data_IF_382753576215
#
_entry.id   IF_382753576215
#
_cell.length_a   1.000
_cell.length_b   1.000
_cell.length_c   1.000
_cell.angle_alpha   90.00
_cell.angle_beta   90.00
_cell.angle_gamma   90.00
#
_symmetry.space_group_name_H-M   'P 1'
#
loop_
_entity.id
_entity.type
_entity.pdbx_description
1 polymer ?
#
# COMPACT_ATOMS: atom_id res chain seq x y z
N UNK A 1 14.48 -11.77 -11.42
CA UNK A 1 13.04 -11.35 -12.36
C UNK A 1 12.75 -12.14 -10.84
N UNK A 2 11.05 -11.30 -10.64
CA UNK A 2 10.56 -11.68 -9.30
C UNK A 2 9.95 -13.27 -9.38
N UNK A 3 9.36 -13.97 -8.58
CA UNK A 3 8.88 -15.03 -8.51
C UNK A 3 7.50 -15.08 -7.73
N UNK A 4 6.55 -15.99 -7.64
CA UNK A 4 5.47 -16.30 -6.64
C UNK A 4 5.96 -16.51 -5.57
N UNK A 5 6.33 -17.57 -5.32
CA UNK A 5 6.78 -17.97 -4.38
C UNK A 5 7.65 -16.71 -3.42
N UNK A 6 8.89 -15.59 -3.71
CA UNK A 6 9.16 -14.93 -3.28
C UNK A 6 8.02 -13.88 -2.55
N UNK A 7 7.37 -13.43 -3.61
CA UNK A 7 5.65 -12.97 -3.20
C UNK A 7 4.95 -13.42 -2.28
N UNK A 8 4.88 -14.36 -1.87
CA UNK A 8 3.98 -15.17 -1.23
C UNK A 8 4.47 -15.11 0.27
N UNK A 9 6.56 -15.45 0.07
CA UNK A 9 6.55 -14.85 1.64
C UNK A 9 7.35 -13.81 2.32
N UNK A 10 7.32 -12.82 1.02
CA UNK A 10 7.35 -11.04 1.59
C UNK A 10 6.53 -11.04 2.66
N UNK A 11 7.46 -10.18 3.57
CA UNK A 11 6.49 -9.86 5.25
C UNK A 11 5.72 -8.38 4.37
N UNK A 12 5.88 -7.87 3.28
CA UNK A 12 4.77 -6.53 3.05
C UNK A 12 4.97 -6.70 1.43
N UNK A 13 3.53 -7.66 1.00
CA UNK A 13 3.48 -7.86 -0.69
C UNK A 13 3.26 -6.55 -1.92
N UNK A 14 2.88 -5.24 -1.13
CA UNK A 14 2.66 -4.28 -1.66
C UNK A 14 4.25 -3.37 -1.72
N UNK A 15 4.81 -3.48 -1.07
CA UNK A 15 6.46 -3.33 -0.70
C UNK A 15 7.31 -3.60 -1.68
N UNK A 16 7.03 -5.55 -2.13
CA UNK A 16 7.90 -6.06 -2.56
C UNK A 16 7.25 -5.96 -4.07
N UNK A 17 5.87 -5.58 -4.72
CA UNK A 17 5.70 -5.49 -5.67
C UNK A 17 6.05 -4.39 -6.38
N UNK A 18 6.35 -2.94 -5.71
CA UNK A 18 6.70 -2.15 -5.94
C UNK A 18 8.14 -1.76 -6.46
N UNK A 19 9.05 -2.81 -5.88
CA UNK A 19 10.14 -2.84 -6.21
C UNK A 19 10.92 -3.70 -7.03
N UNK A 20 10.12 -4.75 -7.54
CA UNK A 20 10.52 -5.80 -8.70
C UNK A 20 9.92 -4.94 -9.98
N UNK A 21 10.58 -5.69 -10.77
CA UNK A 21 9.77 -4.71 -12.34
C UNK A 21 8.70 -5.84 -12.73
N UNK A 22 7.68 -5.29 -13.09
CA UNK A 22 6.36 -6.40 -12.65
C UNK A 22 6.22 -6.44 -14.67
N UNK A 23 7.08 -7.73 -15.11
CA UNK A 23 6.78 -7.56 -16.14
C UNK A 23 5.43 -8.39 -17.03
N UNK A 24 5.02 -8.39 -18.02
CA UNK A 24 3.51 -9.06 -18.36
C UNK A 24 3.59 -10.48 -18.07
N UNK A 25 4.66 -10.98 -18.22
CA UNK A 25 4.49 -12.72 -18.27
C UNK A 25 4.53 -12.81 -16.64
N UNK A 26 5.49 -12.05 -15.81
CA UNK A 26 4.71 -12.30 -14.23
C UNK A 26 3.53 -12.13 -13.75
N UNK A 27 2.77 -10.80 -14.24
CA UNK A 27 1.26 -10.51 -14.06
C UNK A 27 0.29 -11.51 -14.81
N UNK A 28 0.78 -12.10 -15.79
CA UNK A 28 -0.07 -13.44 -16.41
C UNK A 28 0.14 -14.43 -15.24
N UNK A 29 1.87 -15.04 -14.58
CA UNK A 29 1.40 -15.86 -13.49
C UNK A 29 0.74 -15.34 -12.66
N UNK A 30 0.26 -13.85 -12.05
CA UNK A 30 -0.06 -13.93 -10.66
C UNK A 30 -1.39 -13.84 -11.10
N UNK A 31 -2.08 -13.73 -12.19
CA UNK A 31 -3.75 -13.40 -12.93
C UNK A 31 -3.71 -15.74 -12.85
N UNK A 32 -3.34 -16.25 -13.37
CA UNK A 32 -2.64 -17.86 -13.50
C UNK A 32 -2.94 -18.50 -12.29
N UNK A 33 -2.61 -17.91 -11.09
CA UNK A 33 -2.66 -18.51 -9.52
C UNK A 33 -4.12 -19.16 -8.99
N UNK A 34 -4.30 -20.11 -8.27
CA UNK A 34 -5.88 -20.26 -8.09
C UNK A 34 -6.35 -19.62 -7.38
N UNK A 35 -7.56 -19.76 -7.42
CA UNK A 35 -8.66 -18.69 -7.15
C UNK A 35 -8.57 -18.66 -5.51
N UNK A 36 -8.33 -19.55 -4.55
CA UNK A 36 -7.94 -19.16 -2.95
C UNK A 36 -6.82 -18.17 -2.43
N UNK A 37 -5.72 -18.81 -3.56
CA UNK A 37 -4.95 -17.80 -3.59
C UNK A 37 -4.08 -16.39 -4.22
N UNK A 38 -5.25 -15.88 -5.10
CA UNK A 38 -5.32 -15.07 -5.12
C UNK A 38 -6.33 -13.90 -4.49
N UNK A 39 -6.97 -14.65 -3.57
CA UNK A 39 -8.27 -14.01 -2.83
C UNK A 39 -7.22 -13.50 -1.69
N UNK A 40 -6.41 -14.52 -1.23
CA UNK A 40 -5.57 -14.27 -0.01
C UNK A 40 -4.33 -13.54 -0.52
N UNK A 41 -4.12 -13.25 -1.46
CA UNK A 41 -3.13 -12.42 -1.67
C UNK A 41 -3.77 -10.63 -2.06
N UNK A 42 -4.61 -10.79 -2.55
CA UNK A 42 -5.64 -9.66 -2.89
C UNK A 42 -6.07 -9.02 -1.19
N UNK A 43 -6.63 -9.98 -0.39
CA UNK A 43 -6.93 -9.58 0.72
C UNK A 43 -5.15 -8.88 2.06
N UNK A 44 -4.18 -9.66 1.80
CA UNK A 44 -2.91 -9.49 2.45
C UNK A 44 -2.61 -8.42 1.50
N UNK A 45 -2.86 -7.82 0.34
CA UNK A 45 -2.48 -6.30 0.00
C UNK A 45 -3.03 -5.03 0.29
N UNK A 46 -4.34 -6.00 0.03
CA UNK A 46 -5.45 -4.31 0.68
C UNK A 46 -4.83 -4.45 2.26
N UNK A 47 -5.04 -5.10 3.31
CA UNK A 47 -4.61 -5.11 4.49
C UNK A 47 -3.24 -5.17 4.96
N UNK A 48 -2.54 -5.04 3.92
CA UNK A 48 -0.89 -4.11 3.99
C UNK A 48 -1.08 -2.61 3.51
N UNK A 49 -2.16 -2.50 2.81
CA UNK A 49 -1.85 -1.13 1.90
C UNK A 49 -1.32 -0.10 2.99
N UNK A 50 -0.78 1.01 2.29
CA UNK A 50 -0.23 1.98 2.82
C UNK A 50 0.20 2.90 1.99
N UNK A 51 1.08 4.28 1.93
CA UNK A 51 0.79 5.45 1.47
C UNK A 51 1.33 5.03 0.10
N UNK A 52 1.98 3.77 -0.53
CA UNK A 52 2.48 3.89 -1.94
C UNK A 52 1.24 2.73 -2.48
N UNK A 53 0.31 2.54 -2.16
CA UNK A 53 -0.98 1.71 -2.43
C UNK A 53 -1.20 2.67 -3.93
N UNK A 54 -1.42 3.91 -3.98
CA UNK A 54 -2.08 3.86 -5.05
C UNK A 54 -0.99 4.25 -6.43
N UNK A 55 0.95 4.27 -6.50
CA UNK A 55 1.34 3.90 -6.96
C UNK A 55 1.86 2.64 -7.53
N UNK A 56 1.05 1.48 -6.26
CA UNK A 56 1.27 0.51 -6.94
C UNK A 56 0.15 -0.23 -8.17
N UNK A 57 -1.10 0.59 -7.81
CA UNK A 57 -2.38 0.56 -8.71
C UNK A 57 -2.12 0.88 -10.00
N UNK A 58 -1.41 2.34 -9.90
CA UNK A 58 -0.71 3.19 -11.24
C UNK A 58 -0.30 2.21 -11.72
N UNK A 59 1.23 1.20 -11.07
CA UNK A 59 2.03 -0.02 -11.75
C UNK A 59 1.21 -0.98 -12.43
N UNK A 60 0.63 -1.44 -11.23
CA UNK A 60 -0.23 -2.60 -11.86
C UNK A 60 -1.09 -2.08 -12.87
N UNK A 61 -1.67 -0.86 -12.84
CA UNK A 61 -3.00 -0.87 -13.92
C UNK A 61 -1.87 -0.64 -15.27
N UNK A 62 -1.03 0.28 -15.25
CA UNK A 62 0.03 -0.15 -16.07
C UNK A 62 0.41 -1.16 -17.61
N UNK A 63 0.66 -2.33 -16.38
CA UNK A 63 1.11 -3.49 -16.70
C UNK A 63 0.05 -4.44 -17.30
N UNK A 64 -1.17 -4.01 -16.83
CA UNK A 64 -2.43 -4.79 -17.19
C UNK A 64 -3.19 -3.70 -18.61
N UNK A 65 -3.11 -2.77 -18.95
CA UNK A 65 -3.45 -2.61 -20.06
C UNK A 65 -2.26 -2.26 -21.27
N UNK A 66 -0.98 -2.74 -20.44
CA UNK A 66 -0.22 -3.42 -21.94
C UNK A 66 -0.05 -4.45 -22.57
N UNK A 67 -0.69 -5.56 -21.16
CA UNK A 67 -0.62 -6.87 -21.61
C UNK A 67 -2.47 -6.94 -21.98
N UNK A 68 -3.53 -6.78 -21.35
CA UNK A 68 -4.66 -6.96 -21.78
C UNK A 68 -5.61 -5.86 -22.89
N UNK A 69 -4.89 -4.59 -23.23
CA UNK A 69 -5.62 -3.39 -23.93
C UNK A 69 -6.91 -3.04 -23.08
N UNK A 70 -7.42 -2.57 -24.22
CA UNK A 70 -9.25 -1.95 -23.63
C UNK A 70 -9.73 -3.12 -23.15
N UNK A 71 -9.20 -4.35 -22.81
CA UNK A 71 -10.18 -5.74 -22.01
C UNK A 71 -9.44 -5.19 -20.72
N UNK A 72 -9.11 -4.90 -19.98
CA UNK A 72 -9.02 -4.17 -19.11
C UNK A 72 -9.15 -4.72 -17.71
N UNK A 73 -8.60 -5.43 -17.20
CA UNK A 73 -9.05 -6.52 -15.93
C UNK A 73 -10.39 -7.36 -16.26
N UNK A 74 -10.66 -7.74 -17.24
CA UNK A 74 -11.74 -7.95 -18.24
C UNK A 74 -11.50 -9.28 -18.86
N UNK A 75 -10.63 -9.81 -18.77
CA UNK A 75 -9.84 -10.68 -19.78
C UNK A 75 -9.70 -12.11 -18.53
N UNK A 76 -10.36 -13.36 -19.15
CA UNK A 76 -10.87 -14.18 -18.09
C UNK A 76 -11.98 -13.73 -16.49
N UNK A 77 -11.24 -15.36 -15.95
CA UNK A 77 -12.31 -14.76 -14.54
C UNK A 77 -11.53 -14.64 -13.33
N UNK A 78 -10.01 -14.36 -13.65
CA UNK A 78 -9.15 -14.74 -12.91
C UNK A 78 -7.69 -13.20 -12.94
N UNK A 79 -8.57 -12.16 -12.93
CA UNK A 79 -7.37 -10.81 -13.61
C UNK A 79 -6.68 -10.44 -11.82
N UNK A 80 -5.34 -10.50 -11.61
CA UNK A 80 -5.04 -10.49 -10.32
C UNK A 80 -5.26 -8.88 -9.92
N UNK A 81 -5.40 -8.07 -10.76
CA UNK A 81 -5.87 -6.24 -10.21
C UNK A 81 -7.16 -6.51 -9.79
N UNK A 82 -7.82 -6.80 -10.63
CA UNK A 82 -9.60 -6.89 -10.22
C UNK A 82 -9.58 -7.95 -8.92
N UNK A 83 -9.13 -8.63 -8.49
CA UNK A 83 -8.78 -9.17 -7.09
C UNK A 83 -9.00 -8.25 -6.11
N UNK A 84 -8.21 -7.38 -6.08
CA UNK A 84 -7.08 -6.36 -4.97
C UNK A 84 -8.16 -5.11 -5.13
N UNK A 85 -8.95 -4.66 -6.63
CA UNK A 85 -10.04 -4.11 -6.48
C UNK A 85 -11.37 -4.26 -5.80
N UNK A 86 -11.45 -5.30 -6.27
CA UNK A 86 -12.99 -6.19 -5.50
C UNK A 86 -12.66 -6.32 -4.21
N UNK A 87 -11.36 -6.70 -3.41
CA UNK A 87 -11.31 -6.67 -2.19
C UNK A 87 -11.10 -5.37 -1.14
N UNK A 88 -10.64 -4.44 -1.95
CA UNK A 88 -10.81 -2.83 -1.70
C UNK A 88 -12.14 -2.39 -1.36
N UNK A 89 -13.05 -2.49 -2.51
CA UNK A 89 -14.61 -2.22 -2.50
C UNK A 89 -15.30 -2.92 -1.20
N UNK A 90 -15.15 -4.20 -1.21
CA UNK A 90 -15.34 -4.94 -0.43
C UNK A 90 -15.36 -4.43 1.52
N UNK A 91 -14.04 -4.01 1.49
CA UNK A 91 -13.30 -3.62 2.74
C UNK A 91 -14.04 -2.28 3.05
N UNK A 92 -14.33 -1.35 1.85
CA UNK A 92 -15.04 0.05 2.21
C UNK A 92 -16.62 -0.53 2.67
N UNK A 93 -17.42 -1.06 1.79
CA UNK A 93 -18.63 -1.28 1.76
C UNK A 93 -19.15 -1.79 2.89
N UNK A 94 -18.47 -2.43 3.68
CA UNK A 94 -18.44 -3.28 5.12
C UNK A 94 -18.26 -2.05 6.07
N UNK A 95 -17.80 -0.94 6.01
CA UNK A 95 -17.77 0.50 6.74
C UNK A 95 -19.08 0.76 6.67
N UNK A 96 -19.29 1.13 5.54
CA UNK A 96 -20.55 1.65 5.54
C UNK A 96 -22.33 1.09 5.78
N UNK A 97 -22.95 1.86 6.34
CA UNK A 97 -24.56 1.54 7.01
C UNK A 97 -25.23 0.43 5.65
N UNK A 98 -25.81 0.04 6.30
CA UNK A 98 -26.37 -1.08 5.32
C UNK A 98 -27.04 -0.69 4.28
N UNK A 99 -28.03 0.40 4.38
CA UNK A 99 -28.77 1.16 3.67
C UNK A 99 -27.66 1.98 2.66
N UNK A 100 -26.71 2.44 2.80
CA UNK A 100 -25.90 3.07 2.06
C UNK A 100 -25.01 2.28 1.13
N UNK A 101 -24.93 0.74 1.44
CA UNK A 101 -23.96 0.16 0.69
C UNK A 101 -24.75 -0.36 -0.87
N UNK A 102 -23.84 -0.78 -1.88
CA UNK A 102 -24.50 -0.98 -3.31
C UNK A 102 -25.31 -1.67 -3.25
N UNK A 103 -24.57 -3.16 -3.07
CA UNK A 103 -25.87 -4.27 -2.64
C UNK A 103 -27.19 -4.01 -2.66
N UNK A 104 -27.63 -3.31 -1.24
CA UNK A 104 -29.28 -3.30 -0.95
C UNK A 104 -29.56 -2.32 -1.74
N UNK A 105 -29.02 -1.36 -2.19
CA UNK A 105 -29.14 -0.31 -2.96
C UNK A 105 -29.47 -0.81 -4.53
N UNK A 106 -28.62 -1.30 -4.97
CA UNK A 106 -28.43 -2.38 -6.38
C UNK A 106 -29.93 -3.02 -6.47
N UNK A 107 -30.71 -3.70 -5.21
CA UNK A 107 -31.75 -4.84 -5.12
C UNK A 107 -32.39 -4.06 -5.02
N UNK A 108 -33.21 -2.76 -4.32
CA UNK A 108 -33.75 -2.11 -4.24
C UNK A 108 -34.68 -1.19 -5.32
N UNK A 109 -33.20 -0.85 -6.17
CA UNK A 109 -33.41 0.12 -7.14
C UNK A 109 -33.97 -0.65 -8.24
N UNK A 110 -35.25 0.38 -8.70
CA UNK A 110 -36.42 -0.26 -9.88
C UNK A 110 -35.91 -0.30 -11.10
N UNK A 111 -35.28 0.40 -11.68
CA UNK A 111 -34.17 0.71 -12.77
C UNK A 111 -33.42 -0.42 -12.92
N UNK A 112 -33.33 -0.79 -14.16
CA UNK A 112 -32.11 -1.56 -14.79
C UNK A 112 -30.67 -1.12 -15.11
N UNK A 113 -30.44 -0.35 -13.78
CA UNK A 113 -29.11 0.41 -14.17
C UNK A 113 -28.54 0.47 -12.81
N UNK A 114 -27.54 1.12 -12.58
CA UNK A 114 -26.98 1.16 -11.12
C UNK A 114 -27.34 2.11 -10.56
N UNK A 115 -27.62 2.25 -9.65
CA UNK A 115 -28.30 2.97 -8.16
C UNK A 115 -27.96 4.41 -8.31
N UNK A 116 -28.34 5.67 -8.40
CA UNK A 116 -28.42 6.91 -8.72
C UNK A 116 -27.76 7.63 -7.52
N UNK A 117 -28.03 6.93 -6.23
CA UNK A 117 -28.29 7.22 -4.72
C UNK A 117 -26.62 6.57 -4.14
N UNK A 118 -26.02 5.98 -4.70
CA UNK A 118 -24.99 5.09 -4.16
C UNK A 118 -23.72 6.24 -4.60
N UNK A 119 -23.00 6.52 -3.38
CA UNK A 119 -21.34 7.13 -3.53
C UNK A 119 -20.45 6.00 -3.45
N UNK A 120 -19.56 6.52 -4.21
CA UNK A 120 -18.04 5.77 -3.87
C UNK A 120 -17.31 6.06 -2.58
N UNK A 121 -16.87 5.04 -2.13
CA UNK A 121 -15.75 5.77 -0.99
C UNK A 121 -15.16 6.17 -1.02
N UNK A 122 -14.61 7.40 -0.42
CA UNK A 122 -13.32 8.58 -0.78
C UNK A 122 -12.07 7.68 -1.28
N UNK A 123 -11.59 6.50 -0.43
CA UNK A 123 -10.71 5.80 -0.73
C UNK A 123 -10.92 4.93 -2.45
N UNK A 124 -12.01 4.36 -2.45
CA UNK A 124 -11.90 3.70 -3.80
C UNK A 124 -12.33 4.72 -4.87
N UNK A 125 -12.69 6.12 -5.10
CA UNK A 125 -13.13 6.96 -6.06
C UNK A 125 -11.57 7.54 -6.56
N UNK A 126 -10.39 7.68 -4.96
CA UNK A 126 -9.46 8.21 -5.47
C UNK A 126 -8.85 6.95 -6.34
N UNK A 127 -8.52 5.95 -5.95
CA UNK A 127 -7.85 4.61 -6.94
C UNK A 127 -8.63 4.46 -7.92
N UNK A 128 -10.15 4.65 -8.27
CA UNK A 128 -10.28 4.48 -9.70
C UNK A 128 -9.92 5.71 -10.51
N UNK A 129 -10.05 7.28 -9.91
CA UNK A 129 -9.43 7.88 -10.33
C UNK A 129 -8.22 7.81 -10.99
N UNK A 130 -6.83 7.53 -10.35
CA UNK A 130 -5.79 6.84 -10.68
C UNK A 130 -5.66 5.95 -11.71
N UNK A 131 -6.65 5.12 -11.82
CA UNK A 131 -6.85 3.88 -13.07
C UNK A 131 -7.51 4.72 -14.28
N UNK A 132 -8.30 5.78 -14.23
CA UNK A 132 -8.68 6.72 -15.40
C UNK A 132 -7.33 7.40 -15.64
N UNK A 133 -6.78 8.03 -14.61
CA UNK A 133 -5.70 8.77 -15.45
C UNK A 133 -4.64 8.13 -16.09
N UNK A 134 -4.12 6.93 -15.42
CA UNK A 134 -3.28 5.73 -16.30
C UNK A 134 -4.08 5.46 -17.38
N UNK A 135 -5.01 5.21 -17.73
CA UNK A 135 -5.84 5.09 -18.94
C UNK A 135 -5.59 6.35 -20.01
N UNK A 136 -5.96 7.28 -19.75
CA UNK A 136 -5.75 8.54 -20.26
C UNK A 136 -4.50 9.17 -20.82
N UNK A 137 -3.17 9.30 -19.41
CA UNK A 137 -2.11 9.41 -19.59
C UNK A 137 -1.22 8.57 -20.99
N UNK A 138 -1.63 7.49 -21.46
CA UNK A 138 -1.17 6.29 -22.04
C UNK A 138 -1.26 5.69 -23.30
N UNK A 139 -2.99 5.62 -23.43
CA UNK A 139 -3.12 4.89 -23.89
C UNK A 139 -4.58 5.68 -24.78
N UNK A 140 -5.20 4.71 -25.90
CA UNK A 140 -6.20 5.60 -27.01
C UNK A 140 -7.54 5.52 -25.67
N UNK A 141 -8.53 6.77 -26.58
CA UNK A 141 -9.97 6.78 -25.95
C UNK A 141 -10.39 5.75 -26.07
N UNK A 142 -10.36 4.58 -26.22
CA UNK A 142 -10.94 3.21 -26.17
C UNK A 142 -11.00 2.59 -25.21
N UNK A 143 -9.92 2.66 -24.61
CA UNK A 143 -9.62 2.59 -22.96
C UNK A 143 -10.13 2.83 -21.93
N UNK A 144 -10.12 4.08 -22.15
CA UNK A 144 -10.93 5.06 -20.97
C UNK A 144 -12.36 4.65 -21.26
N UNK A 145 -12.96 4.45 -22.37
CA UNK A 145 -14.55 4.39 -22.63
C UNK A 145 -14.71 3.02 -22.49
N UNK A 146 -14.02 1.76 -22.13
CA UNK A 146 -14.21 0.38 -21.47
C UNK A 146 -14.04 0.57 -20.09
N UNK A 147 -13.36 0.99 -19.39
CA UNK A 147 -12.67 1.03 -18.11
C UNK A 147 -14.03 0.94 -16.89
N UNK A 148 -15.00 1.77 -17.38
CA UNK A 148 -15.92 1.90 -16.34
C UNK A 148 -17.53 0.32 -16.13
N UNK A 149 -17.36 0.16 -17.73
CA UNK A 149 -17.77 -1.36 -17.93
C UNK A 149 -17.23 -2.35 -17.50
N UNK A 150 -15.93 -2.73 -17.48
CA UNK A 150 -14.86 -3.79 -17.18
C UNK A 150 -14.57 -3.26 -15.74
N UNK A 151 -14.71 -2.38 -15.26
CA UNK A 151 -14.88 -1.99 -13.04
C UNK A 151 -16.14 -2.39 -13.20
N UNK A 152 -17.20 -1.84 -13.22
CA UNK A 152 -18.50 -2.82 -13.26
C UNK A 152 -18.50 -4.10 -13.09
N UNK A 153 -18.29 -4.93 -14.41
CA UNK A 153 -18.60 -5.98 -14.46
C UNK A 153 -17.14 -6.97 -13.37
N UNK A 154 -16.17 -6.61 -12.96
CA UNK A 154 -15.44 -6.65 -12.17
C UNK A 154 -15.58 -6.83 -10.48
N UNK A 155 -15.90 -5.55 -9.96
CA UNK A 155 -15.88 -5.55 -8.80
C UNK A 155 -17.36 -5.48 -8.58
N UNK A 156 -18.73 -4.66 -8.88
CA UNK A 156 -19.25 -4.77 -8.48
C UNK A 156 -20.30 -5.54 -8.69
N UNK A 157 -20.69 -6.33 -9.90
CA UNK A 157 -20.93 -7.68 -10.08
C UNK A 157 -20.54 -9.08 -9.28
N UNK A 158 -19.44 -8.88 -8.61
CA UNK A 158 -18.93 -9.54 -7.90
C UNK A 158 -19.65 -10.04 -7.00
N UNK A 159 -19.74 -8.52 -6.34
CA UNK A 159 -20.54 -8.25 -4.94
C UNK A 159 -21.87 -8.63 -4.75
N UNK A 160 -22.34 -8.47 -5.85
CA UNK A 160 -24.13 -8.39 -6.00
C UNK A 160 -24.56 -10.37 -5.85
N UNK A 161 -23.28 -10.69 -6.76
CA UNK A 161 -23.34 -12.31 -6.88
C UNK A 161 -22.96 -13.10 -5.67
N UNK A 162 -22.08 -12.51 -5.08
CA UNK A 162 -21.77 -12.95 -3.51
C UNK A 162 -22.92 -12.78 -2.80
N UNK A 163 -23.85 -11.57 -2.40
CA UNK A 163 -24.59 -11.71 -1.76
C UNK A 163 -25.28 -12.44 -1.29
N UNK A 164 -25.24 -12.77 -0.28
CA UNK A 164 -26.35 -13.68 0.95
C UNK A 164 -27.68 -13.15 0.63
N UNK A 165 -27.95 -12.03 -0.04
CA UNK A 165 -28.79 -11.55 -0.05
C UNK A 165 -29.55 -12.31 -1.14
N UNK A 166 -28.87 -12.15 -2.05
CA UNK A 166 -29.50 -13.45 -3.55
C UNK A 166 -29.75 -14.70 -3.43
N UNK A 167 -30.81 -15.05 -2.38
CA UNK A 167 -30.98 -16.98 -1.63
C UNK A 167 -31.68 -17.22 -2.50
N UNK A 168 -32.62 -16.52 -3.17
CA UNK A 168 -34.00 -17.08 -4.19
C UNK A 168 -33.48 -17.25 -5.24
N UNK A 169 -33.81 -18.29 -5.89
CA UNK A 169 -33.95 -18.71 -7.42
C UNK A 169 -34.33 -17.47 -8.36
N UNK A 170 -35.25 -16.80 -7.91
CA UNK A 170 -36.27 -15.80 -8.40
C UNK A 170 -35.30 -14.88 -8.49
N UNK A 171 -35.24 -14.37 -7.21
CA UNK A 171 -34.76 -13.16 -7.17
C UNK A 171 -33.28 -12.89 -7.97
N UNK A 172 -32.22 -13.87 -7.91
CA UNK A 172 -31.25 -14.93 -8.40
C UNK A 172 -31.17 -14.46 -10.11
N UNK A 173 -32.30 -14.73 -10.90
CA UNK A 173 -32.55 -14.70 -12.23
C UNK A 173 -32.85 -13.15 -12.63
N UNK A 174 -33.47 -12.76 -11.52
CA UNK A 174 -34.07 -10.93 -11.94
C UNK A 174 -32.59 -10.09 -11.75
N UNK A 175 -32.01 -10.35 -10.89
CA UNK A 175 -31.03 -9.81 -10.34
C UNK A 175 -29.67 -9.91 -11.22
N UNK A 176 -29.22 -11.65 -11.83
CA UNK A 176 -28.49 -11.41 -13.40
C UNK A 176 -29.03 -10.77 -14.50
N UNK A 177 -30.07 -10.89 -14.79
CA UNK A 177 -30.60 -9.59 -15.65
C UNK A 177 -30.39 -8.98 -15.81
N UNK A 178 -30.75 -7.97 -14.72
CA UNK A 178 -30.81 -6.30 -14.49
C UNK A 178 -29.08 -6.04 -14.35
N UNK A 179 -28.19 -6.89 -13.96
CA UNK A 179 -26.51 -6.90 -13.70
C UNK A 179 -26.43 -6.70 -15.27
N UNK A 180 -26.94 -7.47 -16.01
CA UNK A 180 -26.35 -7.86 -17.46
C UNK A 180 -26.52 -6.49 -18.40
N UNK A 181 -28.20 -5.93 -18.06
CA UNK A 181 -28.37 -4.60 -18.77
C UNK A 181 -27.93 -3.56 -18.12
N UNK A 182 -27.39 -3.50 -16.65
CA UNK A 182 -26.77 -1.93 -16.46
C UNK A 182 -25.43 -1.76 -17.23
N UNK A 183 -24.48 -3.16 -17.37
CA UNK A 183 -23.44 -3.51 -17.79
C UNK A 183 -23.62 -3.16 -19.55
N UNK A 184 -24.45 -3.17 -19.57
CA UNK A 184 -24.18 -3.25 -21.30
C UNK A 184 -24.36 -1.79 -21.81
N UNK A 185 -24.84 -0.68 -21.00
CA UNK A 185 -24.97 0.53 -21.52
C UNK A 185 -23.88 1.12 -21.26
N UNK A 186 -22.92 0.97 -22.06
CA UNK A 186 -20.94 1.64 -21.60
C UNK A 186 -21.54 3.20 -21.31
N UNK A 187 -21.90 4.10 -22.33
CA UNK A 187 -22.11 5.31 -22.13
C UNK A 187 -22.70 5.80 -20.78
N UNK A 188 -24.13 5.11 -20.54
CA UNK A 188 -24.65 5.21 -19.19
C UNK A 188 -23.43 5.01 -18.03
N UNK A 189 -22.91 3.80 -18.33
CA UNK A 189 -22.18 3.78 -16.50
C UNK A 189 -20.42 4.62 -16.82
N UNK A 190 -20.38 4.82 -18.12
CA UNK A 190 -18.92 5.65 -17.95
C UNK A 190 -19.55 7.03 -17.69
N UNK A 191 -20.66 7.68 -17.67
CA UNK A 191 -21.01 9.09 -16.96
C UNK A 191 -21.30 8.58 -15.39
N UNK A 192 -21.98 7.83 -14.83
CA UNK A 192 -21.90 7.20 -13.87
C UNK A 192 -20.78 6.60 -12.81
N UNK A 193 -19.84 6.81 -12.91
CA UNK A 193 -18.56 6.60 -12.65
C UNK A 193 -17.92 7.45 -12.85
N UNK A 194 -17.88 8.19 -13.84
CA UNK A 194 -17.07 10.13 -13.66
C UNK A 194 -17.87 10.77 -12.45
N UNK A 195 -18.78 10.63 -12.72
CA UNK A 195 -20.00 11.65 -11.76
C UNK A 195 -19.56 11.41 -10.46
N UNK A 196 -19.59 10.11 -10.18
CA UNK A 196 -19.34 9.48 -8.87
C UNK A 196 -17.71 9.57 -8.35
N UNK A 197 -16.74 9.85 -9.22
CA UNK A 197 -15.45 9.91 -8.96
C UNK A 197 -15.36 11.31 -8.73
N UNK A 198 -16.24 12.26 -9.31
CA UNK A 198 -15.88 13.97 -9.58
C UNK A 198 -16.68 14.47 -8.17
N UNK A 199 -17.29 13.88 -7.65
CA UNK A 199 -18.34 14.11 -6.75
C UNK A 199 -18.21 13.68 -5.21
N UNK A 200 -17.24 12.71 -5.58
CA UNK A 200 -16.44 11.86 -3.80
C UNK A 200 -15.52 13.21 -3.24
N UNK A 201 -15.64 13.52 -1.77
CA UNK A 201 -14.89 13.78 -1.20
C UNK A 201 -13.39 14.21 -1.68
N UNK A 202 -12.67 15.06 -2.19
CA UNK A 202 -11.09 15.23 -2.39
C UNK A 202 -10.89 13.86 -1.10
N UNK A 203 -10.09 12.88 -1.56
CA UNK A 203 -9.39 12.03 -0.92
C UNK A 203 -8.14 12.75 -0.54
N UNK A 204 -7.96 12.82 0.69
CA UNK A 204 -7.04 14.05 1.06
C UNK A 204 -5.37 13.42 0.60
N UNK A 205 -5.12 14.08 -0.26
CA UNK A 205 -4.03 13.42 -1.10
C UNK A 205 -2.54 13.60 0.50
N UNK A 206 -2.94 14.29 1.63
CA UNK A 206 -2.43 14.13 2.85
C UNK A 206 -2.24 12.70 3.77
N UNK A 207 -4.21 11.60 3.53
CA UNK A 207 -3.97 10.55 3.63
C UNK A 207 -2.79 9.44 3.54
N UNK A 208 -2.23 9.70 2.62
CA UNK A 208 -0.72 8.98 1.77
C UNK A 208 0.55 9.74 1.85
N UNK A 209 0.16 11.54 1.81
CA UNK A 209 1.21 12.07 2.06
C UNK A 209 1.79 12.09 3.48
N UNK A 210 0.60 12.06 4.69
CA UNK A 210 1.50 12.71 5.87
C UNK A 210 2.29 11.26 6.31
N UNK A 211 2.42 10.66 5.50
CA UNK A 211 3.52 9.58 5.84
C UNK A 211 4.54 9.82 4.70
N UNK A 212 4.82 10.96 4.17
CA UNK A 212 6.03 11.41 3.76
C UNK A 212 7.03 11.81 4.08
N UNK A 213 6.03 12.90 5.13
CA UNK A 213 7.25 12.98 6.71
C UNK A 213 7.50 12.21 7.48
N UNK A 214 6.72 10.89 7.52
CA UNK A 214 7.17 9.69 8.52
C UNK A 214 8.28 8.97 8.04
N UNK A 215 8.63 8.96 6.37
CA UNK A 215 9.86 8.40 5.90
C UNK A 215 11.13 9.45 6.32
N UNK A 216 10.95 10.91 6.21
CA UNK A 216 12.36 11.55 6.41
C UNK A 216 11.91 11.77 7.71
N UNK A 217 11.46 11.86 8.76
CA UNK A 217 11.34 11.66 10.40
C UNK A 217 11.41 10.34 10.58
N UNK A 218 11.26 9.27 9.84
CA UNK A 218 11.55 7.92 10.39
C UNK A 218 13.59 8.31 10.58
N UNK A 219 13.84 8.01 8.92
CA UNK A 219 15.28 8.32 8.86
C UNK A 219 16.04 9.14 9.99
N UNK A 220 16.03 10.33 9.76
CA UNK A 220 16.05 11.32 11.36
C UNK A 220 16.15 10.25 13.10
N UNK A 221 14.91 9.87 13.14
CA UNK A 221 14.70 9.31 14.39
C UNK A 221 15.81 8.57 13.69
N UNK A 222 15.62 7.06 12.84
CA UNK A 222 17.05 6.33 13.02
C UNK A 222 18.29 7.02 13.22
N UNK A 223 18.79 7.62 12.37
CA UNK A 223 20.15 8.78 12.87
C UNK A 223 20.53 8.72 14.30
N UNK A 224 18.97 9.99 15.02
CA UNK A 224 19.14 10.43 15.91
C UNK A 224 19.27 9.03 17.21
N UNK A 225 18.54 7.90 16.80
CA UNK A 225 18.72 6.74 17.55
C UNK A 225 20.54 5.90 17.68
N UNK A 226 20.89 6.13 16.31
CA UNK A 226 22.08 5.91 16.28
C UNK A 226 23.34 7.07 17.14
N UNK A 227 22.91 8.18 17.04
CA UNK A 227 23.69 8.77 17.60
C UNK A 227 23.54 9.28 19.13
N UNK A 228 22.27 9.04 19.74
CA UNK A 228 22.05 9.05 20.96
C UNK A 228 22.43 7.65 21.50
N UNK A 229 22.26 6.73 21.28
CA UNK A 229 21.68 5.42 21.92
C UNK A 229 23.70 5.32 22.63
N UNK A 230 23.78 4.48 23.79
CA UNK A 230 25.14 3.79 24.20
C UNK A 230 24.85 2.26 23.08
N UNK A 231 26.28 2.38 22.39
CA UNK A 231 26.31 1.07 21.98
C UNK A 231 27.25 0.24 22.63
N UNK A 232 26.66 -0.86 22.80
CA UNK A 232 27.70 -2.05 23.83
C UNK A 232 28.23 -3.03 22.36
N UNK A 233 29.43 -2.62 22.20
CA UNK A 233 30.67 -3.13 21.05
C UNK A 233 31.21 -4.30 21.72
N UNK A 234 31.30 -5.21 20.93
CA UNK A 234 32.00 -6.30 21.73
C UNK A 234 33.36 -5.96 22.32
N UNK A 235 33.61 -6.87 23.45
CA UNK A 235 35.23 -6.40 23.79
C UNK A 235 35.82 -8.08 23.97
N UNK A 236 36.84 -8.64 23.36
CA UNK A 236 37.70 -9.21 23.49
C UNK A 236 38.46 -9.48 23.94
N UNK A 237 38.09 -10.09 25.78
CA UNK A 237 39.21 -9.84 26.77
C UNK A 237 39.95 -11.46 26.91
N UNK A 238 40.88 -11.38 26.70
CA UNK A 238 41.82 -12.48 27.05
C UNK A 238 43.16 -12.04 27.86
N UNK A 239 42.23 -12.29 29.12
CA UNK A 239 43.36 -12.00 30.64
C UNK A 239 42.80 -10.87 30.88
N UNK A 240 43.52 -9.86 31.78
CA UNK A 240 43.72 -8.52 32.13
C UNK A 240 44.10 -7.41 31.36
N UNK A 241 44.01 -8.13 29.64
CA UNK A 241 44.22 -6.82 28.63
C UNK A 241 43.11 -7.10 27.61
N UNK A 242 42.54 -5.55 27.16
CA UNK A 242 41.64 -5.75 26.35
C UNK A 242 41.97 -5.12 24.94
N UNK A 243 41.94 -6.45 24.26
CA UNK A 243 42.81 -5.92 22.94
C UNK A 243 42.10 -5.65 21.21
N UNK A 244 40.87 -6.15 21.66
CA UNK A 244 39.98 -6.11 20.51
C UNK A 244 38.97 -5.01 20.84
N UNK A 245 38.62 -3.81 20.59
CA UNK A 245 37.21 -3.52 20.76
C UNK A 245 36.98 -3.34 19.03
N UNK A 246 35.52 -4.47 19.45
CA UNK A 246 34.78 -4.42 17.68
C UNK A 246 34.17 -3.66 17.25
N UNK A 247 33.73 -2.88 16.44
CA UNK A 247 32.95 -1.58 15.91
C UNK A 247 33.64 -0.77 15.30
N UNK A 248 32.92 0.43 14.35
CA UNK A 248 33.94 1.32 14.19
C UNK A 248 33.58 2.95 14.79
N UNK A 249 34.26 3.53 14.82
CA UNK A 249 34.03 4.63 14.93
C UNK A 249 33.53 5.70 13.84
N UNK A 250 32.40 6.41 13.89
CA UNK A 250 31.65 7.74 13.21
C UNK A 250 32.11 8.90 13.76
N UNK A 251 31.71 9.97 12.52
CA UNK A 251 32.15 11.40 13.15
C UNK A 251 30.25 12.13 13.68
N UNK A 252 30.37 12.40 14.68
CA UNK A 252 28.96 13.08 14.94
C UNK A 252 29.63 14.49 15.76
N UNK A 253 29.11 15.58 15.80
CA UNK A 253 29.75 16.82 15.55
C UNK A 253 30.87 17.06 16.04
N UNK A 254 32.06 16.46 15.38
CA UNK A 254 33.35 17.06 15.28
C UNK A 254 33.97 15.67 16.20
N UNK A 255 32.56 14.71 17.54
CA UNK A 255 33.90 13.92 17.91
C UNK A 255 33.52 12.50 17.50
N UNK A 256 33.96 11.44 17.90
CA UNK A 256 34.68 10.08 17.49
C UNK A 256 32.95 9.46 18.49
N UNK A 257 32.16 8.56 17.95
CA UNK A 257 31.81 7.58 18.12
C UNK A 257 31.81 6.35 17.56
N UNK A 258 31.76 5.53 18.81
CA UNK A 258 32.22 3.92 18.33
C UNK A 258 30.73 2.96 18.46
N UNK A 259 30.18 2.71 17.17
CA UNK A 259 29.26 1.98 16.81
C UNK A 259 29.38 0.56 16.06
N UNK A 260 28.40 -0.32 16.14
CA UNK A 260 28.56 -1.45 15.36
C UNK A 260 28.62 -1.22 14.21
N UNK A 261 29.67 -2.16 13.44
CA UNK A 261 29.75 -2.00 11.81
C UNK A 261 28.79 -1.86 10.77
N UNK A 262 27.66 -2.71 10.95
CA UNK A 262 26.41 -2.46 10.46
C UNK A 262 25.53 -1.06 10.73
N UNK A 263 25.78 -0.96 12.05
CA UNK A 263 24.86 0.85 12.43
C UNK A 263 25.45 1.62 11.77
N UNK A 264 27.17 1.25 11.74
CA UNK A 264 27.83 2.72 10.86
C UNK A 264 27.79 2.44 9.64
N UNK A 265 27.35 1.65 9.16
CA UNK A 265 26.73 1.56 7.48
C UNK A 265 25.29 2.45 7.02
N UNK A 266 24.34 1.43 8.22
CA UNK A 266 23.60 2.49 7.47
C UNK A 266 23.45 4.16 8.27
N UNK A 267 24.36 4.42 9.47
CA UNK A 267 24.68 5.95 9.23
C UNK A 267 25.10 6.67 7.99
N UNK A 268 26.58 6.01 7.92
CA UNK A 268 27.17 5.65 6.72
C UNK A 268 26.12 6.42 5.30
N UNK A 269 25.20 5.21 4.86
CA UNK A 269 24.30 5.45 4.02
C UNK A 269 23.17 7.24 4.12
N UNK A 270 22.75 7.08 5.39
CA UNK A 270 21.97 8.23 5.48
C UNK A 270 22.49 10.05 5.65
N UNK A 271 23.90 9.90 6.02
CA UNK A 271 25.00 11.18 5.98
C UNK A 271 25.41 11.40 4.28
N UNK A 272 25.27 9.98 3.39
CA UNK A 272 25.86 10.50 2.39
C UNK A 272 24.06 10.97 1.25
N UNK A 273 23.19 10.28 2.02
CA UNK A 273 21.94 10.61 0.87
C UNK A 273 21.60 12.39 1.26
N UNK A 274 22.04 12.23 2.86
CA UNK A 274 22.05 14.28 3.38
C UNK A 274 22.99 14.86 2.22
N UNK A 275 24.15 14.72 1.68
CA UNK A 275 24.95 15.34 1.19
C UNK A 275 24.02 15.83 -0.10
N UNK A 276 23.35 15.07 -0.40
CA UNK A 276 23.00 15.23 -2.23
C UNK A 276 21.82 16.78 -2.04
N UNK A 277 22.15 17.38 -3.09
CA UNK A 277 21.15 18.82 -3.34
C UNK A 277 19.91 18.14 -4.07
N UNK A 278 18.75 18.38 -2.57
CA UNK A 278 17.01 18.68 -3.50
C UNK A 278 16.85 17.14 -3.85
N UNK A 279 17.06 16.35 -3.07
CA UNK A 279 16.23 14.82 -3.23
C UNK A 279 15.20 14.93 -3.40
N UNK A 280 14.69 13.86 -4.30
CA UNK A 280 13.47 13.29 -4.27
C UNK A 280 12.59 12.09 -3.94
N UNK A 281 11.30 12.34 -3.28
CA UNK A 281 10.51 11.41 -2.29
C UNK A 281 10.63 10.15 -3.20
N UNK A 282 11.27 9.57 -4.24
CA UNK A 282 11.50 8.02 -4.40
C UNK A 282 13.32 7.55 -3.91
N UNK A 283 13.58 8.88 -3.76
CA UNK A 283 14.81 8.47 -3.39
C UNK A 283 14.66 8.32 -2.05
N UNK A 284 13.81 9.12 -0.81
CA UNK A 284 13.85 9.11 0.16
C UNK A 284 13.49 7.72 1.00
N UNK A 285 12.06 7.30 0.22
CA UNK A 285 11.86 5.60 0.05
C UNK A 285 12.80 4.93 -0.70
N UNK A 286 13.88 4.71 -1.00
CA UNK A 286 14.74 4.24 -1.41
C UNK A 286 15.74 3.58 -0.23
N UNK A 287 16.24 5.36 -0.03
CA UNK A 287 17.19 5.09 1.39
C UNK A 287 16.44 4.68 2.26
N UNK A 288 15.48 4.57 3.19
CA UNK A 288 14.37 3.73 4.20
C UNK A 288 14.58 2.45 4.18
N UNK A 289 14.43 1.75 2.76
CA UNK A 289 14.27 0.55 2.34
C UNK A 289 15.58 0.23 2.26
N UNK A 290 16.54 0.97 1.76
CA UNK A 290 17.75 0.22 2.19
C UNK A 290 18.66 -0.04 3.08
N UNK A 291 18.13 1.25 4.30
CA UNK A 291 18.31 0.65 5.62
C UNK A 291 17.46 -0.29 6.41
N UNK A 292 16.31 -0.48 5.82
CA UNK A 292 15.54 -1.69 6.12
C UNK A 292 16.76 -2.84 5.73
N UNK A 293 17.17 -3.10 4.40
CA UNK A 293 17.86 -4.62 3.97
C UNK A 293 19.33 -4.36 4.81
N UNK A 294 19.56 -3.26 4.80
CA UNK A 294 21.27 -3.34 6.07
C UNK A 294 20.57 -3.99 7.56
N UNK A 295 19.57 -3.60 7.95
CA UNK A 295 18.84 -4.45 8.91
C UNK A 295 19.04 -5.73 8.87
N UNK A 296 18.00 -6.02 7.78
CA UNK A 296 17.72 -7.61 7.89
C UNK A 296 18.54 -8.27 7.19
N UNK A 297 19.71 -7.96 6.69
CA UNK A 297 21.17 -8.68 6.87
C UNK A 297 22.10 -8.89 7.80
N UNK A 298 21.96 -7.59 8.82
CA UNK A 298 22.64 -7.71 10.13
C UNK A 298 21.58 -9.13 10.98
N UNK A 299 20.58 -9.36 11.28
CA UNK A 299 20.19 -9.96 11.47
C UNK A 299 20.51 -11.62 10.86
N UNK A 300 19.87 -12.07 9.75
CA UNK A 300 20.39 -12.84 8.87
C UNK A 300 21.39 -13.49 8.98
N UNK A 301 22.88 -12.37 9.32
CA UNK A 301 23.92 -12.79 9.32
C UNK A 301 24.94 -12.24 10.18
N UNK A 302 24.56 -12.07 11.51
CA UNK A 302 24.58 -11.60 12.79
C UNK A 302 26.44 -11.43 13.11
N UNK A 303 27.07 -10.34 13.09
CA UNK A 303 28.61 -10.14 13.35
C UNK A 303 29.23 -10.95 14.33
N UNK A 304 30.24 -12.24 15.23
CA UNK A 304 30.59 -12.12 15.99
C UNK A 304 30.45 -11.22 17.13
N UNK A 305 29.92 -11.37 18.67
CA UNK A 305 29.75 -10.38 19.17
C UNK A 305 28.21 -9.33 19.20
N UNK A 306 27.42 -9.92 18.35
CA UNK A 306 26.43 -8.93 18.22
C UNK A 306 25.42 -8.66 19.64
N UNK A 307 25.44 -7.81 20.13
CA UNK A 307 24.75 -7.47 21.23
C UNK A 307 22.80 -7.69 20.99
N UNK A 308 21.91 -7.84 22.52
CA UNK A 308 20.75 -7.79 21.81
C UNK A 308 20.18 -6.56 21.72
N UNK A 309 20.73 -5.46 22.20
CA UNK A 309 20.36 -3.83 22.08
C UNK A 309 20.37 -3.62 20.51
N UNK A 310 22.08 -4.23 20.08
CA UNK A 310 21.62 -4.23 18.24
C UNK A 310 20.84 -4.93 17.72
N UNK A 311 20.54 -6.07 17.98
CA UNK A 311 18.87 -6.84 17.73
C UNK A 311 17.89 -5.85 17.26
N UNK A 312 17.46 -5.30 18.41
CA UNK A 312 16.31 -4.79 19.28
C UNK A 312 16.52 -3.54 18.15
N UNK A 313 17.33 -2.76 17.51
CA UNK A 313 17.63 -1.88 16.89
C UNK A 313 17.54 -2.31 15.58
N UNK A 314 17.86 -3.09 15.13
CA UNK A 314 17.17 -3.32 13.72
C UNK A 314 15.74 -3.99 13.31
N UNK A 315 15.11 -4.94 14.90
CA UNK A 315 13.97 -5.13 15.07
C UNK A 315 12.84 -4.08 14.58
N UNK A 316 13.56 -3.20 15.35
CA UNK A 316 13.04 -1.89 15.35
C UNK A 316 12.47 -1.15 13.26
N UNK A 317 13.52 -1.26 12.80
CA UNK A 317 13.56 -0.75 11.65
C UNK A 317 13.12 -1.78 10.97
N UNK A 318 12.91 -3.26 10.87
CA UNK A 318 12.18 -3.96 10.26
C UNK A 318 10.64 -4.03 10.57
N UNK A 319 10.78 -3.68 11.73
CA UNK A 319 8.75 -3.45 11.99
C UNK A 319 8.34 -2.22 12.09
N UNK A 320 9.09 -1.13 11.02
CA UNK A 320 7.96 0.10 11.05
C UNK A 320 8.10 0.72 12.06
N UNK A 321 8.51 0.36 13.26
CA UNK A 321 8.38 1.29 14.58
C UNK A 321 9.00 2.68 14.58
N UNK A 322 9.74 3.20 13.68
CA UNK A 322 10.30 4.68 13.33
C UNK A 322 9.03 5.12 12.57
N UNK A 323 8.24 4.86 11.80
CA UNK A 323 7.16 4.55 10.87
C UNK A 323 6.13 4.93 11.49
N UNK A 324 5.50 4.40 12.88
CA UNK A 324 4.63 4.61 13.41
C UNK A 324 4.11 5.81 14.73
N UNK A 325 5.64 6.36 14.92
CA UNK A 325 5.66 7.19 16.04
C UNK A 325 5.83 8.84 15.59
N UNK A 326 5.08 9.15 14.07
CA UNK A 326 4.72 10.48 13.98
C UNK A 326 3.99 11.56 14.57
N UNK A 327 2.92 10.79 15.31
CA UNK A 327 1.80 11.46 15.30
C UNK A 327 1.69 11.46 17.09
N UNK A 328 2.32 11.56 17.71
CA UNK A 328 2.57 11.94 19.32
C UNK A 328 2.82 13.29 19.74
N UNK A 329 2.29 14.51 18.89
CA UNK A 329 3.06 15.69 18.88
C UNK A 329 1.81 16.37 18.66
N UNK A 330 1.38 17.61 20.18
CA UNK A 330 -0.02 18.43 19.84
C UNK A 330 -1.29 18.20 19.77
N UNK A 331 -1.71 17.36 20.23
CA UNK A 331 -3.17 17.88 20.36
C UNK A 331 -2.63 19.05 22.43
N UNK A 332 -2.97 20.38 21.99
CA UNK A 332 -2.60 21.02 23.08
C UNK A 332 -3.93 20.53 24.23
N UNK A 333 -3.50 19.68 25.38
CA UNK A 333 -4.33 20.40 26.14
C UNK A 333 -4.66 21.87 26.63
N UNK A 334 -5.96 21.80 26.28
CA UNK A 334 -6.13 23.18 26.01
C UNK A 334 -7.39 24.20 25.32
N UNK A 335 -8.57 23.64 26.15
CA UNK A 335 -9.90 24.05 26.16
C UNK A 335 -10.84 22.74 26.55
N UNK A 336 -10.47 22.51 28.08
CA UNK A 336 -11.20 21.45 29.21
C UNK A 336 -11.84 22.89 30.30
N UNK A 337 -10.81 23.64 30.63
CA UNK A 337 -11.31 24.87 31.80
C UNK A 337 -11.89 25.50 31.21
N UNK A 338 -12.85 26.29 30.26
CA UNK A 338 -13.68 27.10 29.83
C UNK A 338 -14.99 27.14 29.94
N UNK A 339 -15.39 25.60 30.45
CA UNK A 339 -17.09 25.61 30.39
C UNK A 339 -17.30 25.44 31.97
N UNK A 340 -16.64 25.49 32.89
CA UNK A 340 -17.34 25.49 34.37
C UNK A 340 -17.13 26.79 34.63
N UNK A 341 -17.47 27.75 34.34
CA UNK A 341 -18.09 29.37 34.96
C UNK A 341 -18.68 30.14 34.05
N UNK A 342 -20.14 29.70 33.83
CA UNK A 342 -21.30 30.48 34.04
C UNK A 342 -22.71 30.32 33.65
#
# INVERSE_FOLDING_TARGET
MPTIQELIHAKNKTTYLLKQEISSAFYSQLSNLDKEERIRLAKEIVNQRGQNFPTLIRKLSKICFDTNGAKFIREGSADFLAGILAELVKQNERKKEKNKQFVPLFIQNEEDAFPEDYQFDEEVAYIFSTIYEVAGDGYDETFANNLASNLANKIFNGLILESPENKSPQLAIRIAKKTQQAVSNAKSLTSYFRERIDEAPPFPDTYYQERQQSYQQAVNQIKDSIITAEWEVGKLEIGNFAFFRGGVDIEVDGKLKRVPHRVAEIYKLITTFEAKADPNEQEIYQLYHDIQQFAQEALNSPRRGQKQSTKDFYGKILNDFYLEHSEELQVEEGEEDALIMK
#
